data_IF_840830061646
#
_entry.id   IF_840830061646
#
_cell.length_a   1.000
_cell.length_b   1.000
_cell.length_c   1.000
_cell.angle_alpha   90.00
_cell.angle_beta   90.00
_cell.angle_gamma   90.00
#
_symmetry.space_group_name_H-M   'P 1'
#
loop_
_entity.id
_entity.type
_entity.pdbx_description
1 polymer ?
#
# COMPACT_ATOMS: atom_id res chain seq x y z
N UNK A 1 6.38 46.82 68.54
CA UNK A 1 5.77 46.84 67.04
C UNK A 1 6.51 45.70 66.25
N UNK A 2 5.53 44.90 65.97
CA UNK A 2 5.94 43.39 65.08
C UNK A 2 5.85 44.12 63.61
N UNK A 3 6.61 43.58 62.74
CA UNK A 3 6.68 43.69 60.92
C UNK A 3 6.57 42.46 61.12
N UNK A 4 5.02 42.14 60.53
CA UNK A 4 4.59 40.47 59.80
C UNK A 4 5.32 40.92 58.26
N UNK A 5 6.24 40.26 58.03
CA UNK A 5 6.98 39.89 56.76
C UNK A 5 6.36 39.08 56.08
N UNK A 6 4.85 39.17 55.40
CA UNK A 6 3.91 38.08 54.52
C UNK A 6 5.09 37.63 53.56
N UNK A 7 5.57 36.60 53.35
CA UNK A 7 6.50 36.04 52.22
C UNK A 7 5.03 35.78 50.67
N UNK A 8 5.09 37.18 50.01
CA UNK A 8 4.06 36.95 48.68
C UNK A 8 5.15 35.34 47.66
N UNK A 9 4.20 34.49 48.51
CA UNK A 9 4.52 33.59 47.56
C UNK A 9 3.77 33.64 46.22
N UNK A 10 4.96 34.04 44.87
CA UNK A 10 4.18 34.04 43.67
C UNK A 10 3.96 32.74 43.13
N UNK A 11 2.48 32.50 42.64
CA UNK A 11 1.90 31.89 41.67
C UNK A 11 2.63 31.33 40.28
N UNK A 12 2.98 32.01 39.77
CA UNK A 12 3.71 32.34 38.69
C UNK A 12 4.55 31.03 38.07
N UNK A 13 5.15 30.71 39.08
CA UNK A 13 5.57 29.11 38.26
C UNK A 13 4.85 27.69 38.06
N UNK A 14 3.69 27.70 38.91
CA UNK A 14 2.86 25.81 38.33
C UNK A 14 1.68 26.74 36.94
N UNK A 15 1.69 28.45 37.10
CA UNK A 15 0.69 28.83 36.21
C UNK A 15 1.22 28.42 34.77
N UNK A 16 2.97 29.10 34.40
CA UNK A 16 3.76 28.86 33.44
C UNK A 16 4.31 27.38 33.11
N UNK A 17 4.25 26.27 34.09
CA UNK A 17 4.80 25.43 33.29
C UNK A 17 3.61 24.61 32.80
N UNK A 18 2.31 24.58 33.94
CA UNK A 18 0.78 24.08 32.85
C UNK A 18 0.59 24.66 31.85
N UNK A 19 0.84 26.12 31.24
CA UNK A 19 0.38 27.09 30.06
C UNK A 19 1.53 26.54 28.98
N UNK A 20 3.07 25.91 29.29
CA UNK A 20 3.91 25.09 28.67
C UNK A 20 3.45 23.93 27.92
N UNK A 21 3.01 23.10 29.34
CA UNK A 21 2.57 21.84 28.65
C UNK A 21 1.39 21.52 27.75
N UNK A 22 0.32 22.47 27.86
CA UNK A 22 -0.90 22.63 27.51
C UNK A 22 -0.21 22.97 25.66
N UNK A 23 0.06 23.56 25.83
CA UNK A 23 1.00 24.32 24.25
C UNK A 23 1.88 23.07 23.65
N UNK A 24 2.23 22.31 24.25
CA UNK A 24 3.25 21.37 23.44
C UNK A 24 2.30 19.96 23.13
N UNK A 25 1.17 19.90 23.89
CA UNK A 25 -0.13 18.84 23.58
C UNK A 25 -0.47 19.48 22.49
N UNK A 26 -0.88 20.50 22.64
CA UNK A 26 -1.46 21.45 20.94
C UNK A 26 -0.96 21.30 19.89
N UNK A 27 0.44 21.48 20.02
CA UNK A 27 1.69 21.96 18.93
C UNK A 27 1.71 20.04 18.34
N UNK A 28 1.31 19.40 19.38
CA UNK A 28 1.96 17.81 18.96
C UNK A 28 0.55 17.26 18.02
N UNK A 29 -0.50 17.07 18.67
CA UNK A 29 -1.88 17.17 18.04
C UNK A 29 -1.95 17.85 16.96
N UNK A 30 -1.62 19.30 16.46
CA UNK A 30 -1.73 19.85 14.98
C UNK A 30 -0.73 19.18 14.13
N UNK A 31 0.58 18.69 14.83
CA UNK A 31 1.45 18.31 13.83
C UNK A 31 1.11 17.01 13.42
N UNK A 32 0.03 16.15 14.19
CA UNK A 32 -0.13 14.20 14.34
C UNK A 32 -1.34 14.69 13.34
N UNK A 33 -2.62 15.50 13.17
CA UNK A 33 -3.79 16.03 12.50
C UNK A 33 -2.72 16.26 10.73
N UNK A 34 -2.14 17.17 10.69
CA UNK A 34 -1.49 17.69 9.86
C UNK A 34 -0.54 16.50 9.13
N UNK A 35 0.35 15.42 9.57
CA UNK A 35 0.33 14.63 8.90
C UNK A 35 -0.32 13.73 8.65
N UNK A 36 -1.54 13.19 9.44
CA UNK A 36 -2.67 12.56 9.07
C UNK A 36 -3.55 12.98 7.69
N UNK A 37 -3.47 14.58 7.25
CA UNK A 37 -4.28 15.77 5.62
C UNK A 37 -3.42 14.94 4.87
N UNK A 38 -1.79 15.08 4.97
CA UNK A 38 -1.00 14.73 4.17
C UNK A 38 -1.07 13.38 3.46
N UNK A 39 -1.32 12.48 4.24
CA UNK A 39 -0.81 11.13 4.03
C UNK A 39 -2.49 10.67 2.84
N UNK A 40 -3.85 11.28 4.15
CA UNK A 40 -4.76 11.13 3.42
C UNK A 40 -4.90 11.81 1.60
N UNK A 41 -4.36 13.23 1.91
CA UNK A 41 -4.24 13.44 0.65
C UNK A 41 -3.38 12.98 -0.74
N UNK A 42 -2.90 12.63 -0.01
CA UNK A 42 -1.18 11.57 -1.28
C UNK A 42 -2.54 10.35 -1.47
N UNK A 43 -3.11 9.85 -0.77
CA UNK A 43 -3.67 8.50 -1.63
C UNK A 43 -4.89 9.16 -2.42
N UNK A 44 -5.69 9.99 -1.72
CA UNK A 44 -6.71 10.65 -2.92
C UNK A 44 -5.90 10.80 -4.23
N UNK A 45 -4.90 11.97 -4.30
CA UNK A 45 -4.03 12.52 -5.59
C UNK A 45 -3.60 11.19 -6.18
N UNK A 46 -2.69 10.62 -5.87
CA UNK A 46 -2.27 9.01 -6.57
C UNK A 46 -3.61 8.15 -7.06
N UNK A 47 -5.18 7.78 -6.72
CA UNK A 47 -5.70 7.23 -6.90
C UNK A 47 -6.29 8.00 -8.55
N UNK A 48 -6.45 9.60 -8.17
CA UNK A 48 -7.18 10.32 -8.88
C UNK A 48 -6.07 9.88 -10.51
N UNK A 49 -4.99 9.56 -10.27
CA UNK A 49 -3.82 9.62 -11.74
C UNK A 49 -3.82 8.27 -12.43
N UNK A 50 -4.22 7.10 -10.69
CA UNK A 50 -4.24 5.91 -11.66
C UNK A 50 -4.93 6.01 -12.98
N UNK A 51 -5.02 5.12 -13.94
CA UNK A 51 -5.14 4.93 -15.04
C UNK A 51 -6.30 4.32 -15.20
N UNK A 52 -7.48 4.48 -15.63
CA UNK A 52 -8.83 3.62 -15.89
C UNK A 52 -8.96 1.85 -15.94
N UNK A 53 -8.72 1.67 -15.20
CA UNK A 53 -8.33 -0.12 -14.96
C UNK A 53 -9.96 -0.70 -15.22
N UNK A 54 -10.22 -1.19 -16.11
CA UNK A 54 -11.69 -1.82 -16.09
C UNK A 54 -11.56 -2.95 -14.86
N UNK A 55 -13.36 -2.82 -13.99
CA UNK A 55 -13.36 -3.41 -12.94
C UNK A 55 -13.09 -4.62 -12.93
N UNK A 56 -13.30 -5.44 -13.81
CA UNK A 56 -13.06 -7.43 -13.77
C UNK A 56 -11.53 -7.16 -14.11
N UNK A 57 -10.64 -6.63 -14.80
CA UNK A 57 -8.86 -6.96 -14.15
C UNK A 57 -8.59 -6.92 -12.58
N UNK A 58 -9.29 -5.70 -11.90
CA UNK A 58 -8.52 -5.30 -10.80
C UNK A 58 -8.94 -6.58 -9.79
N UNK A 59 -8.23 -7.10 -9.36
CA UNK A 59 -7.73 -8.36 -8.50
C UNK A 59 -7.38 -8.06 -7.32
N UNK A 60 -6.67 -6.66 -6.55
CA UNK A 60 -6.60 -6.27 -5.56
C UNK A 60 -7.04 -4.80 -5.64
N UNK A 61 -7.17 -4.37 -4.92
CA UNK A 61 -7.73 -3.14 -4.60
C UNK A 61 -7.67 -2.24 -3.37
N UNK A 62 -6.75 -2.12 -2.98
CA UNK A 62 -6.01 -1.23 -1.63
C UNK A 62 -5.85 0.50 -1.86
N UNK A 63 -5.89 0.90 -0.66
CA UNK A 63 -5.00 1.98 -0.14
C UNK A 63 -3.71 2.67 -0.97
N UNK A 64 -2.57 1.37 -0.89
CA UNK A 64 -1.30 1.42 -1.39
C UNK A 64 -0.86 0.84 -2.34
N UNK A 65 -1.85 -0.56 -2.69
CA UNK A 65 -1.52 -1.31 -4.40
C UNK A 65 -2.63 -1.48 -4.84
N UNK A 66 -2.71 -1.33 -6.30
CA UNK A 66 -3.98 -1.74 -7.21
C UNK A 66 -2.60 -3.09 -8.16
N UNK A 67 -3.56 -4.01 -7.96
CA UNK A 67 -2.86 -4.94 -8.58
C UNK A 67 -3.85 -5.32 -10.12
N UNK A 68 -3.69 -5.13 -11.02
CA UNK A 68 -4.71 -5.77 -12.26
C UNK A 68 -4.61 -7.11 -13.24
N UNK A 69 -4.81 -7.77 -13.63
CA UNK A 69 -4.37 -9.06 -14.21
C UNK A 69 -5.48 -9.86 -15.10
N UNK A 70 -4.89 -10.38 -16.17
CA UNK A 70 -5.54 -10.95 -17.25
C UNK A 70 -5.02 -12.65 -17.11
N UNK A 71 -5.54 -13.04 -17.68
CA UNK A 71 -4.92 -14.81 -18.26
C UNK A 71 -5.24 -14.98 -19.69
N UNK A 72 -4.03 -15.25 -20.68
CA UNK A 72 -3.61 -15.99 -21.87
C UNK A 72 -3.62 -17.14 -21.70
N UNK A 73 -4.21 -18.30 -23.03
CA UNK A 73 -4.10 -19.19 -23.39
C UNK A 73 -2.82 -19.46 -23.57
N UNK A 74 -1.78 -20.45 -23.97
CA UNK A 74 -0.65 -20.39 -24.79
C UNK A 74 -0.77 -21.70 -25.55
N UNK A 75 0.14 -21.71 -26.93
CA UNK A 75 -0.05 -23.05 -27.31
C UNK A 75 0.43 -24.44 -27.02
N UNK A 76 1.46 -24.34 -26.20
CA UNK A 76 1.32 -25.20 -25.48
C UNK A 76 0.70 -26.02 -24.25
N UNK A 77 -0.40 -25.65 -24.33
CA UNK A 77 -1.87 -25.66 -23.20
C UNK A 77 -1.20 -25.47 -21.61
N UNK A 78 -0.23 -24.90 -21.61
CA UNK A 78 -0.13 -23.93 -20.38
C UNK A 78 -0.81 -22.08 -20.52
N UNK A 79 -0.75 -21.58 -19.21
CA UNK A 79 -1.66 -20.20 -19.49
C UNK A 79 -0.43 -19.08 -18.84
N UNK A 80 -0.39 -18.04 -19.29
CA UNK A 80 0.41 -17.31 -18.85
C UNK A 80 -0.86 -15.83 -18.33
N UNK A 81 -0.49 -15.63 -17.06
CA UNK A 81 -1.08 -14.71 -15.97
C UNK A 81 0.02 -13.47 -16.37
N UNK A 82 -0.58 -12.31 -16.90
CA UNK A 82 -0.06 -11.09 -16.49
C UNK A 82 -0.66 -10.78 -15.30
N UNK A 83 0.44 -9.51 -14.41
CA UNK A 83 0.36 -8.77 -13.41
C UNK A 83 0.55 -7.43 -14.14
N UNK A 84 0.15 -6.24 -13.57
CA UNK A 84 0.18 -5.30 -13.31
C UNK A 84 0.07 -4.46 -12.04
N UNK A 85 1.52 -4.06 -11.76
CA UNK A 85 0.86 -3.19 -10.33
C UNK A 85 1.15 -2.48 -10.32
N UNK A 86 0.47 -0.88 -9.70
CA UNK A 86 0.14 0.24 -9.18
C UNK A 86 0.73 0.39 -7.95
N UNK A 87 1.68 1.58 -7.67
CA UNK A 87 1.44 1.86 -6.18
C UNK A 87 0.93 3.29 -5.96
N UNK A 88 0.05 3.07 -5.07
CA UNK A 88 -1.53 4.07 -4.84
C UNK A 88 -0.86 5.40 -3.52
N UNK A 89 0.20 4.09 -3.30
CA UNK A 89 0.19 4.70 -1.95
C UNK A 89 1.04 5.98 -1.97
N UNK A 90 1.40 7.02 -0.54
CA UNK A 90 2.02 8.07 -0.44
C UNK A 90 3.66 7.95 -0.58
N UNK A 91 4.32 6.66 -0.06
CA UNK A 91 5.49 6.42 -0.20
C UNK A 91 5.66 5.18 -1.54
N UNK A 92 6.91 4.86 -1.26
CA UNK A 92 7.53 3.73 -2.31
C UNK A 92 7.73 2.62 -1.06
N UNK A 93 6.95 1.73 -1.63
CA UNK A 93 6.67 0.38 -0.98
C UNK A 93 8.28 -0.53 -1.02
N UNK A 94 8.49 -1.10 -0.09
CA UNK A 94 9.64 -1.66 -0.22
C UNK A 94 9.59 -3.25 0.28
N UNK A 95 10.23 -4.06 0.38
CA UNK A 95 10.64 -5.20 0.39
C UNK A 95 9.50 -6.08 0.42
N UNK A 96 8.43 -5.64 -0.84
CA UNK A 96 7.26 -6.73 -1.23
C UNK A 96 7.11 -7.80 -1.61
N UNK A 97 6.49 -8.55 -0.72
CA UNK A 97 6.89 -10.31 -1.07
C UNK A 97 5.26 -10.39 -1.86
N UNK A 98 5.47 -10.86 -3.08
CA UNK A 98 4.08 -11.41 -3.14
C UNK A 98 4.36 -12.87 -4.34
N UNK A 99 3.42 -13.62 -3.33
CA UNK A 99 2.48 -15.04 -3.48
C UNK A 99 1.64 -15.25 -4.02
N UNK A 100 1.91 -15.99 -5.24
CA UNK A 100 0.91 -16.34 -6.18
C UNK A 100 0.29 -17.46 -6.56
N UNK A 101 -0.84 -18.04 -6.53
CA UNK A 101 -1.22 -19.23 -6.60
C UNK A 101 -2.66 -19.21 -8.02
N UNK A 102 -2.44 -19.84 -8.63
CA UNK A 102 -3.98 -19.89 -9.70
C UNK A 102 -4.32 -21.39 -9.48
N UNK A 103 -5.97 -21.33 -8.93
CA UNK A 103 -6.43 -22.83 -8.73
C UNK A 103 -5.82 -23.64 -7.43
N UNK A 104 -5.01 -22.69 -6.47
CA UNK A 104 -4.48 -23.26 -5.90
C UNK A 104 -3.20 -23.69 -5.91
N UNK A 105 -2.68 -23.35 -7.30
CA UNK A 105 -1.00 -23.96 -7.92
C UNK A 105 -0.39 -22.83 -7.99
N UNK A 106 1.09 -23.19 -7.96
CA UNK A 106 2.02 -22.16 -7.62
C UNK A 106 2.41 -21.43 -9.11
N UNK A 107 2.48 -20.96 -9.82
CA UNK A 107 3.67 -20.47 -10.81
C UNK A 107 4.58 -21.35 -11.10
N UNK A 108 4.27 -21.83 -12.71
CA UNK A 108 5.95 -22.99 -12.95
C UNK A 108 7.38 -21.70 -13.32
N UNK A 109 7.00 -20.54 -13.48
CA UNK A 109 7.80 -19.67 -13.67
C UNK A 109 7.46 -17.56 -13.71
N UNK A 110 7.98 -17.10 -13.30
CA UNK A 110 9.13 -17.37 -12.00
C UNK A 110 8.47 -17.90 -10.82
N UNK A 111 9.34 -18.72 -10.18
CA UNK A 111 8.80 -19.17 -8.80
C UNK A 111 8.39 -18.43 -7.92
N UNK A 112 6.76 -18.45 -7.15
CA UNK A 112 6.60 -17.39 -5.77
C UNK A 112 7.33 -18.24 -4.10
N UNK A 113 7.32 -17.31 -3.40
CA UNK A 113 7.19 -15.92 -4.00
C UNK A 113 8.06 -15.07 -4.80
N UNK A 114 7.56 -14.24 -5.33
CA UNK A 114 8.63 -12.96 -6.29
C UNK A 114 8.43 -11.75 -5.03
N UNK A 115 10.22 -11.49 -4.82
CA UNK A 115 10.29 -10.26 -3.98
C UNK A 115 10.68 -9.06 -4.87
N UNK A 116 10.29 -8.03 -4.65
CA UNK A 116 10.54 -6.68 -4.83
C UNK A 116 10.97 -6.06 -4.26
N UNK A 117 12.33 -5.68 -4.24
CA UNK A 117 13.33 -4.61 -2.98
C UNK A 117 12.44 -3.26 -2.93
N UNK A 118 12.28 -2.46 -4.06
CA UNK A 118 11.97 -1.10 -3.97
C UNK A 118 10.49 -0.91 -5.28
N UNK A 119 9.16 -0.64 -4.97
CA UNK A 119 8.90 -0.33 -5.79
C UNK A 119 8.49 0.93 -5.72
N UNK A 120 8.95 2.24 -6.55
CA UNK A 120 8.64 3.75 -6.26
C UNK A 120 6.93 3.39 -6.80
N UNK A 121 6.64 4.96 -6.34
CA UNK A 121 5.36 5.62 -6.93
C UNK A 121 5.38 5.55 -8.61
N UNK A 122 4.60 5.68 -8.55
CA UNK A 122 4.29 5.63 -10.77
C UNK A 122 4.81 4.59 -11.52
N UNK A 123 5.59 3.77 -11.10
CA UNK A 123 5.93 2.36 -11.70
C UNK A 123 4.81 1.80 -11.51
N UNK A 124 4.64 1.27 -12.67
CA UNK A 124 3.93 0.28 -13.19
C UNK A 124 4.54 -1.02 -13.48
N UNK A 125 5.21 -2.19 -13.02
CA UNK A 125 6.18 -3.39 -12.71
C UNK A 125 4.69 -4.19 -13.59
N UNK A 126 5.11 -5.03 -14.63
CA UNK A 126 4.36 -6.30 -15.28
C UNK A 126 5.27 -7.04 -14.76
N UNK A 127 4.60 -8.29 -14.86
CA UNK A 127 5.50 -9.48 -13.80
C UNK A 127 4.11 -10.60 -14.71
N UNK A 128 5.13 -11.44 -15.60
CA UNK A 128 4.30 -12.75 -16.23
C UNK A 128 4.71 -13.36 -15.28
N UNK A 129 3.79 -14.39 -15.50
CA UNK A 129 3.60 -15.77 -14.77
C UNK A 129 3.18 -16.90 -15.49
N UNK A 130 3.90 -18.21 -15.83
CA UNK A 130 3.97 -19.33 -16.69
C UNK A 130 3.04 -20.27 -15.26
N UNK A 131 1.55 -20.53 -15.13
CA UNK A 131 0.73 -22.03 -14.83
C UNK A 131 0.86 -22.62 -15.82
N UNK A 132 0.46 -24.34 -14.87
CA UNK A 132 -0.24 -25.39 -16.15
C UNK A 132 -1.56 -25.08 -16.19
N UNK A 133 -2.17 -25.58 -17.12
CA UNK A 133 -3.87 -25.27 -17.59
C UNK A 133 -4.46 -25.85 -15.45
N UNK A 134 -5.26 -24.54 -15.92
CA UNK A 134 -6.26 -24.90 -15.03
C UNK A 134 -7.97 -24.84 -15.25
N UNK A 135 -8.56 -25.06 -15.03
CA UNK A 135 -9.83 -25.29 -14.88
C UNK A 135 -11.18 -23.68 -14.78
N UNK A 136 -10.75 -23.02 -13.61
CA UNK A 136 -10.99 -22.03 -12.93
C UNK A 136 -11.01 -21.07 -13.32
N UNK A 137 -9.31 -20.31 -13.17
CA UNK A 137 -8.81 -19.52 -13.87
C UNK A 137 -8.94 -18.26 -12.30
N UNK A 138 -9.01 -19.44 -10.97
CA UNK A 138 -8.96 -17.99 -10.23
C UNK A 138 -7.91 -17.82 -9.07
N UNK A 139 -7.35 -16.71 -9.59
CA UNK A 139 -5.67 -16.61 -9.11
C UNK A 139 -5.95 -15.63 -7.26
N UNK A 140 -5.28 -16.49 -6.77
CA UNK A 140 -5.24 -16.06 -4.91
C UNK A 140 -3.47 -15.29 -5.56
N UNK A 141 -3.84 -14.04 -4.75
CA UNK A 141 -2.54 -13.19 -4.69
C UNK A 141 -2.43 -12.74 -2.59
N UNK A 142 -1.04 -13.08 -2.43
CA UNK A 142 -1.03 -12.70 -0.94
C UNK A 142 0.31 -11.60 -0.94
N UNK A 143 0.00 -9.95 -0.70
CA UNK A 143 0.98 -9.41 -1.04
C UNK A 143 1.25 -8.83 0.75
N UNK A 144 2.81 -8.95 1.45
CA UNK A 144 3.12 -8.38 2.43
C UNK A 144 4.03 -7.43 1.84
N UNK A 145 4.08 -6.27 2.17
CA UNK A 145 4.93 -5.18 2.00
C UNK A 145 5.31 -4.27 3.37
N UNK A 146 6.54 -3.51 3.26
CA UNK A 146 7.02 -2.05 4.58
C UNK A 146 6.57 -0.87 3.27
N UNK A 147 6.35 -0.08 4.47
CA UNK A 147 6.69 1.58 4.27
C UNK A 147 6.92 2.21 4.44
N UNK A 148 7.01 3.60 4.04
CA UNK A 148 7.78 4.50 4.79
C UNK A 148 9.00 4.50 4.97
N UNK A 149 9.80 5.49 5.85
CA UNK A 149 11.26 5.81 5.56
C UNK A 149 12.17 5.29 5.82
N UNK A 150 11.76 4.01 6.99
CA UNK A 150 12.87 3.43 7.51
C UNK A 150 12.35 1.57 7.61
N UNK A 151 11.03 1.80 6.86
CA UNK A 151 9.65 0.34 7.18
C UNK A 151 8.87 0.41 8.38
N UNK A 152 9.43 1.85 8.64
CA UNK A 152 8.61 1.43 9.96
C UNK A 152 6.77 0.66 10.21
N UNK A 153 6.37 0.97 8.81
CA UNK A 153 4.97 0.27 8.53
C UNK A 153 4.79 -0.88 7.48
N UNK A 154 4.00 -1.89 7.63
CA UNK A 154 3.94 -2.75 7.08
C UNK A 154 2.62 -2.99 6.77
N UNK A 155 1.83 -3.73 5.35
CA UNK A 155 0.22 -4.49 5.66
C UNK A 155 0.59 -5.90 4.88
N UNK A 156 0.02 -6.39 4.87
CA UNK A 156 -0.48 -7.90 4.13
C UNK A 156 -2.10 -7.39 3.78
N UNK A 157 -2.34 -7.88 2.85
CA UNK A 157 -3.22 -7.80 1.69
C UNK A 157 -3.28 -9.47 0.88
N UNK A 158 -4.52 -10.04 1.13
CA UNK A 158 -4.90 -11.27 0.51
C UNK A 158 -6.33 -10.29 -0.74
N UNK A 159 -6.10 -11.36 -1.30
CA UNK A 159 -7.27 -11.63 -2.92
C UNK A 159 -7.36 -12.64 -3.42
N UNK A 160 -8.85 -12.97 -3.96
CA UNK A 160 -8.50 -13.93 -4.68
C UNK A 160 -9.73 -14.11 -5.69
N UNK A 161 -9.77 -13.87 -6.75
CA UNK A 161 -10.59 -13.78 -7.99
C UNK A 161 -10.63 -13.87 -9.01
N UNK A 162 -11.44 -14.67 -9.88
CA UNK A 162 -11.73 -14.62 -11.26
C UNK A 162 -10.89 -14.10 -12.16
N UNK A 163 -9.78 -14.45 -13.28
CA UNK A 163 -9.00 -13.64 -14.28
C UNK A 163 -9.85 -13.71 -15.31
N UNK A 164 -10.20 -12.54 -16.16
CA UNK A 164 -10.67 -12.38 -17.38
C UNK A 164 -9.67 -13.23 -18.61
N UNK A 165 -9.96 -12.99 -19.64
CA UNK A 165 -8.80 -13.34 -21.04
C UNK A 165 -7.65 -11.66 -21.15
N UNK A 166 -6.95 -11.75 -21.51
CA UNK A 166 -6.26 -10.96 -21.89
C UNK A 166 -6.69 -10.27 -22.87
N UNK A 167 -7.16 -9.42 -23.69
CA UNK A 167 -7.37 -8.47 -24.53
C UNK A 167 -5.97 -8.83 -25.37
N UNK A 168 -6.34 -9.23 -26.47
CA UNK A 168 -5.24 -9.26 -27.62
C UNK A 168 -5.40 -7.33 -27.48
N UNK A 169 -4.22 -7.11 -28.06
CA UNK A 169 -3.98 -5.84 -28.80
C UNK A 169 -4.67 -5.47 -30.04
N UNK A 170 -5.59 -4.44 -30.44
CA UNK A 170 -6.45 -4.28 -31.54
C UNK A 170 -4.99 -4.75 -32.70
N UNK A 171 -5.24 -5.80 -33.26
CA UNK A 171 -4.24 -5.35 -34.41
C UNK A 171 -4.27 -4.46 -35.34
N UNK A 172 -3.76 -3.45 -35.43
CA UNK A 172 -3.26 -1.80 -36.39
C UNK A 172 -2.42 -2.40 -37.55
#
# INVERSE_FOLDING_TARGET
MGYNSGAMQTPTAWATLVLWAVLLVIIVLFAASLLAARQAGGSALARANAPAIPPERVILDSSDLIIEGCVAPLPSGEQEVRLKLYNTGPTALREMRLEVALDGKPPKAPPSPITIRRFPRKATPEIVLLFDKTARRILSVNVDYRFGLLGSGGGSISASNLLPPCQSAPSQ
#
